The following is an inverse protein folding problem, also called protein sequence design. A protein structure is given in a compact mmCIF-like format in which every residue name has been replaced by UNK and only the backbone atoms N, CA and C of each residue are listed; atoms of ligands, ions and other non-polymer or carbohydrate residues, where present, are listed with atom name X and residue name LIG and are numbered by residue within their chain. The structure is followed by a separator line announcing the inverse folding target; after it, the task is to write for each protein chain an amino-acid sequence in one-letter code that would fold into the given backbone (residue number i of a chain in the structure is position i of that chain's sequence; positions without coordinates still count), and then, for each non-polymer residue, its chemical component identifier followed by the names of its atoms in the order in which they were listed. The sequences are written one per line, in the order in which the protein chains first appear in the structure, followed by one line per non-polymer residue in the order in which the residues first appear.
data_IF_084028057422
#
_entry.id   IF_084028057422
#
_cell.length_a   1.000
_cell.length_b   1.000
_cell.length_c   1.000
_cell.angle_alpha   90.00
_cell.angle_beta   90.00
_cell.angle_gamma   90.00
#
_symmetry.space_group_name_H-M   'P 1'
#
loop_
_entity.id
_entity.type
_entity.pdbx_description
1 polymer ?
#
# COMPACT_ATOMS: atom_id res chain seq x y z
N UNK A 1 40.96 -52.03 -13.61
CA UNK A 1 40.58 -50.71 -12.59
C UNK A 1 42.05 -50.47 -12.26
N UNK A 2 42.66 -49.42 -12.58
CA UNK A 2 43.80 -49.03 -11.71
C UNK A 2 43.53 -48.83 -10.41
N UNK A 3 44.83 -48.27 -9.44
CA UNK A 3 44.88 -47.92 -8.25
C UNK A 3 44.67 -46.38 -8.61
N UNK A 4 44.57 -45.71 -9.49
CA UNK A 4 44.56 -44.09 -10.09
C UNK A 4 42.92 -43.90 -10.02
N UNK A 5 42.39 -44.66 -10.62
CA UNK A 5 40.87 -44.61 -10.92
C UNK A 5 40.01 -44.65 -9.34
N UNK A 6 40.29 -45.27 -8.53
CA UNK A 6 40.16 -45.60 -7.27
C UNK A 6 40.71 -43.72 -6.40
N UNK A 7 41.13 -43.62 -6.48
CA UNK A 7 42.22 -42.49 -5.83
C UNK A 7 41.26 -41.67 -6.29
N UNK A 8 40.94 -40.77 -7.72
CA UNK A 8 40.28 -39.96 -8.49
C UNK A 8 38.50 -39.75 -7.93
N UNK A 9 37.80 -40.96 -7.61
CA UNK A 9 36.91 -41.62 -7.17
C UNK A 9 36.56 -41.12 -6.20
N UNK A 10 37.47 -41.37 -5.26
CA UNK A 10 37.77 -40.90 -3.41
C UNK A 10 37.71 -39.37 -3.26
N UNK A 11 38.72 -38.65 -3.86
CA UNK A 11 38.96 -37.48 -3.96
C UNK A 11 37.76 -36.80 -4.33
N UNK A 12 36.95 -37.45 -5.73
CA UNK A 12 35.61 -36.60 -6.15
C UNK A 12 34.54 -36.80 -5.17
N UNK A 13 33.96 -38.05 -4.08
CA UNK A 13 33.27 -38.51 -3.09
C UNK A 13 34.09 -37.79 -2.22
N UNK A 14 34.64 -37.48 -1.56
CA UNK A 14 35.06 -36.28 0.04
C UNK A 14 34.97 -35.19 -0.45
N UNK A 15 35.30 -34.91 -1.91
CA UNK A 15 34.90 -33.25 -2.11
C UNK A 15 33.84 -32.72 -2.04
N UNK A 16 32.83 -33.73 -2.65
CA UNK A 16 30.97 -33.75 -2.57
C UNK A 16 30.74 -33.64 -1.24
N UNK A 17 31.40 -34.85 -0.31
CA UNK A 17 30.90 -34.33 0.89
C UNK A 17 31.26 -33.65 1.57
N UNK A 18 32.70 -33.13 1.37
CA UNK A 18 32.62 -31.57 2.59
C UNK A 18 32.17 -30.43 1.96
N UNK A 19 31.79 -30.27 0.73
CA UNK A 19 30.91 -29.32 0.10
C UNK A 19 29.07 -29.25 0.71
N UNK A 20 28.80 -30.64 0.88
CA UNK A 20 27.54 -31.02 1.56
C UNK A 20 27.73 -30.75 3.15
N UNK A 21 28.54 -30.98 3.86
CA UNK A 21 28.39 -30.59 5.05
C UNK A 21 28.95 -29.18 5.64
N UNK A 22 29.39 -28.36 4.64
CA UNK A 22 29.83 -27.21 4.56
C UNK A 22 28.66 -26.36 4.22
N UNK A 23 27.69 -26.77 3.70
CA UNK A 23 26.81 -25.73 3.10
C UNK A 23 25.86 -25.45 3.99
N UNK A 24 25.65 -25.85 5.28
CA UNK A 24 24.64 -25.40 6.22
C UNK A 24 25.69 -23.77 6.90
N UNK A 25 26.92 -24.02 6.58
CA UNK A 25 27.95 -23.10 7.07
C UNK A 25 28.39 -22.37 6.28
N UNK A 26 28.26 -22.34 5.39
CA UNK A 26 28.13 -21.69 4.28
C UNK A 26 27.21 -20.56 3.64
N UNK A 27 25.89 -20.67 4.18
CA UNK A 27 24.46 -20.47 3.46
C UNK A 27 24.68 -19.37 4.92
N UNK A 28 25.43 -19.41 6.03
CA UNK A 28 25.50 -18.45 7.16
C UNK A 28 26.14 -17.53 6.61
N UNK A 29 27.55 -17.17 5.82
CA UNK A 29 28.50 -16.77 5.89
C UNK A 29 27.85 -15.50 4.65
N UNK A 30 27.33 -16.65 3.67
CA UNK A 30 26.62 -15.95 2.41
C UNK A 30 25.71 -15.42 2.34
N UNK A 31 25.06 -15.32 3.58
CA UNK A 31 23.79 -14.19 3.85
C UNK A 31 24.18 -12.78 3.08
N UNK A 32 24.00 -12.64 1.89
CA UNK A 32 24.31 -11.47 1.12
C UNK A 32 23.49 -10.30 2.55
N UNK A 33 24.34 -9.11 2.51
CA UNK A 33 23.46 -8.00 3.29
C UNK A 33 22.94 -7.53 2.33
N UNK A 34 21.58 -7.31 3.50
CA UNK A 34 20.80 -6.54 2.45
C UNK A 34 21.05 -4.54 1.79
N UNK A 35 21.08 -5.14 0.56
CA UNK A 35 21.54 -3.59 -0.39
C UNK A 35 20.35 -2.58 -0.30
N UNK A 36 19.22 -3.01 -0.14
CA UNK A 36 18.12 -2.13 -0.25
C UNK A 36 17.12 -2.06 1.48
N UNK A 37 16.81 -0.88 1.52
CA UNK A 37 15.97 -0.98 2.77
C UNK A 37 14.64 -0.06 1.87
N UNK A 38 13.45 -0.81 2.06
CA UNK A 38 12.39 0.21 1.54
C UNK A 38 11.23 -0.83 2.50
N UNK A 39 10.17 0.06 1.71
CA UNK A 39 8.71 -0.15 2.50
C UNK A 39 7.88 -0.58 0.97
N UNK A 40 7.13 -1.31 1.42
CA UNK A 40 5.80 -1.73 0.70
C UNK A 40 4.20 -0.92 1.14
N UNK A 41 3.78 -0.83 -0.10
CA UNK A 41 2.04 -0.15 0.11
C UNK A 41 1.16 -0.67 -0.72
N UNK A 42 0.34 -1.27 -0.62
CA UNK A 42 -0.71 -2.10 -1.35
C UNK A 42 -1.77 -2.07 -1.19
N UNK A 43 -3.02 -1.68 -2.32
CA UNK A 43 -4.14 -2.32 -1.92
C UNK A 43 -4.65 -3.85 -2.72
N UNK A 44 -5.52 -4.74 -2.31
CA UNK A 44 -6.47 -5.49 -2.86
C UNK A 44 -8.15 -5.60 -2.65
N UNK A 45 -7.98 -6.24 -3.49
CA UNK A 45 -9.70 -6.41 -3.75
C UNK A 45 -10.38 -7.55 -2.25
N UNK A 46 -11.60 -7.62 -2.47
CA UNK A 46 -12.04 -8.32 -1.35
C UNK A 46 -11.57 -9.70 -1.44
N UNK A 47 -11.33 -10.04 -2.58
CA UNK A 47 -10.68 -11.23 -2.56
C UNK A 47 -8.82 -11.55 -2.74
N UNK A 48 -8.41 -10.49 -1.94
CA UNK A 48 -7.30 -10.66 -2.20
C UNK A 48 -6.41 -10.72 -3.60
N UNK A 49 -7.29 -10.06 -4.84
CA UNK A 49 -6.21 -9.73 -5.94
C UNK A 49 -6.18 -8.50 -6.10
N UNK A 50 -5.08 -8.07 -7.11
CA UNK A 50 -4.87 -6.85 -7.69
C UNK A 50 -5.67 -6.38 -8.62
N UNK A 51 -6.73 -6.69 -8.82
CA UNK A 51 -7.54 -6.45 -9.59
C UNK A 51 -9.34 -6.83 -9.13
N UNK A 52 -10.18 -6.09 -10.24
CA UNK A 52 -11.38 -6.26 -9.74
C UNK A 52 -11.80 -5.00 -8.52
N UNK A 53 -11.09 -4.22 -8.43
CA UNK A 53 -11.54 -3.42 -7.23
C UNK A 53 -13.23 -2.66 -7.75
N UNK A 54 -13.50 -1.94 -6.03
CA UNK A 54 -14.66 -1.22 -6.73
C UNK A 54 -14.28 0.04 -7.69
N UNK A 55 -15.18 0.10 -8.35
CA UNK A 55 -15.30 1.12 -9.23
C UNK A 55 -16.39 2.27 -9.22
N UNK A 56 -17.53 1.60 -9.95
CA UNK A 56 -18.97 2.38 -9.99
C UNK A 56 -19.40 1.94 -8.06
N UNK A 57 -19.01 2.76 -7.07
CA UNK A 57 -19.99 3.17 -6.17
C UNK A 57 -20.72 3.94 -5.83
N UNK A 58 -22.18 3.26 -5.64
CA UNK A 58 -23.70 3.73 -4.83
C UNK A 58 -23.60 4.73 -3.43
N UNK A 59 -24.43 5.07 -3.27
CA UNK A 59 -24.55 6.03 -2.05
C UNK A 59 -25.11 5.02 -1.05
N UNK A 60 -24.39 5.01 -0.06
CA UNK A 60 -24.40 4.27 1.30
C UNK A 60 -24.61 2.83 1.08
N UNK A 61 -23.53 2.54 0.00
CA UNK A 61 -23.18 1.05 -0.27
C UNK A 61 -21.99 0.73 0.45
N UNK A 62 -21.77 -0.43 0.92
CA UNK A 62 -20.57 -0.80 1.68
C UNK A 62 -19.76 -1.59 0.84
N UNK A 63 -17.83 -1.02 0.63
CA UNK A 63 -17.01 -1.61 -0.26
C UNK A 63 -16.07 -2.04 0.66
N UNK A 64 -14.84 -3.08 0.16
CA UNK A 64 -14.22 -3.40 0.74
C UNK A 64 -12.96 -3.54 0.49
N UNK A 65 -12.01 -3.47 0.52
CA UNK A 65 -10.17 -3.55 0.09
C UNK A 65 -9.78 -4.39 1.02
N UNK A 66 -9.07 -4.61 0.65
CA UNK A 66 -7.35 -4.65 2.04
C UNK A 66 -6.17 -3.89 1.65
N UNK A 67 -5.51 -3.36 2.52
CA UNK A 67 -4.57 -2.32 2.69
C UNK A 67 -3.23 -3.29 3.80
N UNK A 68 -2.38 -3.28 2.68
CA UNK A 68 -1.10 -3.99 3.00
C UNK A 68 0.07 -2.82 3.29
N UNK A 69 1.19 -3.07 4.24
CA UNK A 69 2.42 -2.28 4.69
C UNK A 69 3.10 -3.78 4.73
N UNK A 70 4.55 -3.40 3.78
CA UNK A 70 5.28 -4.65 4.31
C UNK A 70 6.55 -3.45 4.64
N UNK A 71 7.20 -4.47 5.44
CA UNK A 71 8.54 -3.38 6.67
C UNK A 71 9.83 -4.23 5.88
N UNK A 72 10.59 -3.37 4.93
CA UNK A 72 12.13 -4.07 4.65
C UNK A 72 13.21 -3.22 5.15
N UNK A 73 12.63 -2.13 5.90
CA UNK A 73 13.68 -1.28 6.78
C UNK A 73 14.85 -1.71 7.72
N UNK A 74 15.54 -2.92 7.97
CA UNK A 74 16.51 -3.70 9.07
C UNK A 74 15.58 -3.05 10.37
N UNK A 75 14.38 -2.84 10.50
CA UNK A 75 14.24 -2.27 11.91
C UNK A 75 12.82 -2.46 12.10
N UNK A 76 12.34 -2.89 13.46
CA UNK A 76 10.46 -2.57 13.42
C UNK A 76 10.21 -0.95 13.20
N UNK A 77 9.11 -0.71 12.69
CA UNK A 77 8.75 0.77 12.14
C UNK A 77 7.28 0.74 12.77
N UNK A 78 7.69 2.59 13.12
CA UNK A 78 6.20 2.97 13.72
C UNK A 78 5.16 3.75 12.40
N UNK A 79 4.23 2.63 12.18
CA UNK A 79 3.76 3.67 10.30
C UNK A 79 2.37 4.35 10.94
N UNK A 80 2.34 5.71 10.05
CA UNK A 80 0.86 5.84 10.32
C UNK A 80 0.29 6.09 8.89
N UNK A 81 -1.02 5.65 8.64
CA UNK A 81 -1.84 5.83 7.61
C UNK A 81 -2.68 7.19 7.63
N UNK A 82 -2.35 8.12 6.55
CA UNK A 82 -3.66 9.06 6.25
C UNK A 82 -4.83 8.36 5.46
N UNK A 83 -5.89 8.65 5.51
CA UNK A 83 -7.26 8.38 4.42
C UNK A 83 -7.63 9.56 3.63
N UNK A 84 -7.49 10.08 2.59
CA UNK A 84 -7.64 10.91 2.47
C UNK A 84 -8.45 11.12 0.68
N UNK A 85 -9.27 12.11 0.35
CA UNK A 85 -10.16 12.06 -0.52
C UNK A 85 -10.02 12.99 -1.40
N UNK A 86 -10.29 13.16 -3.01
CA UNK A 86 -10.22 14.37 -3.21
C UNK A 86 -11.07 14.10 -4.82
N UNK A 87 -11.40 15.46 -5.49
CA UNK A 87 -11.75 15.43 -6.84
C UNK A 87 -11.33 15.08 -7.95
N UNK A 88 -10.95 15.80 -9.42
CA UNK A 88 -10.53 15.49 -10.41
C UNK A 88 -9.01 16.80 -10.35
N UNK A 89 -9.56 17.92 -9.47
CA UNK A 89 -9.21 18.99 -9.43
C UNK A 89 -8.22 19.15 -8.47
N UNK A 90 -7.92 18.58 -7.55
CA UNK A 90 -7.41 18.83 -6.47
C UNK A 90 -6.16 18.45 -6.27
N UNK A 91 -4.86 18.55 -5.72
CA UNK A 91 -3.62 18.01 -6.18
C UNK A 91 -3.94 16.77 -5.58
N UNK A 92 -3.14 15.68 -5.94
CA UNK A 92 -2.29 14.59 -5.41
C UNK A 92 -1.05 14.57 -4.58
N UNK A 93 -0.67 13.80 -4.39
CA UNK A 93 0.68 13.68 -3.25
C UNK A 93 1.38 13.18 -4.82
N UNK A 94 2.73 13.29 -4.80
CA UNK A 94 3.87 13.31 -5.80
C UNK A 94 4.43 11.75 -5.84
N UNK A 95 4.72 11.15 -6.28
CA UNK A 95 4.50 9.67 -7.20
C UNK A 95 6.10 9.53 -7.61
N UNK A 96 6.30 10.48 -8.35
CA UNK A 96 7.90 10.67 -9.44
C UNK A 96 8.70 11.14 -8.59
N UNK A 97 9.87 10.59 -9.31
CA UNK A 97 11.20 11.36 -8.69
C UNK A 97 12.08 10.85 -7.27
N UNK A 98 13.45 10.83 -6.75
CA UNK A 98 13.89 10.79 -5.77
C UNK A 98 12.65 11.19 -4.13
N UNK A 99 12.87 9.81 -3.48
CA UNK A 99 11.80 9.93 -2.55
C UNK A 99 11.78 11.28 -1.54
N UNK A 100 13.06 11.29 -1.14
CA UNK A 100 13.20 13.41 -0.48
C UNK A 100 12.73 14.22 -1.42
N UNK A 101 12.34 14.24 -2.90
CA UNK A 101 11.53 15.25 -3.72
C UNK A 101 9.84 15.17 -3.35
N UNK A 102 9.50 13.73 -2.60
CA UNK A 102 7.96 13.50 -2.56
C UNK A 102 7.16 14.47 -1.57
N UNK A 103 6.43 15.04 -2.14
CA UNK A 103 5.42 15.96 -1.34
C UNK A 103 3.54 15.23 -0.80
N UNK A 104 3.29 15.23 0.14
CA UNK A 104 1.83 14.98 0.89
C UNK A 104 1.18 15.65 0.23
N UNK A 105 -0.03 15.14 -0.36
CA UNK A 105 -1.37 16.44 -0.61
C UNK A 105 -1.29 16.77 0.19
N UNK A 106 -1.68 17.89 0.24
CA UNK A 106 -2.09 19.25 1.18
C UNK A 106 -3.86 19.32 1.55
N UNK A 107 -4.32 17.86 1.35
CA UNK A 107 -5.49 17.79 1.62
C UNK A 107 -6.02 17.11 3.11
N UNK A 108 -6.79 18.05 3.97
CA UNK A 108 -6.93 17.49 5.40
C UNK A 108 -6.95 15.83 5.02
N UNK A 109 -6.52 14.64 6.63
CA UNK A 109 -6.65 13.70 6.57
C UNK A 109 -8.45 13.23 7.43
N UNK A 110 -8.89 12.51 6.58
CA UNK A 110 -10.39 11.99 7.06
C UNK A 110 -10.22 11.32 8.17
N UNK A 111 -9.14 9.81 7.98
CA UNK A 111 -9.13 9.16 9.05
C UNK A 111 -7.58 8.87 9.45
N UNK A 112 -7.23 8.51 10.48
CA UNK A 112 -5.99 8.19 10.68
C UNK A 112 -5.92 6.91 11.02
N UNK A 113 -5.06 6.25 11.43
CA UNK A 113 -4.62 4.38 11.83
C UNK A 113 -3.29 4.71 11.81
N UNK A 114 -2.42 4.20 12.85
CA UNK A 114 -0.82 3.65 13.06
C UNK A 114 -0.79 2.21 13.48
N UNK A 115 0.15 1.40 13.06
CA UNK A 115 0.77 0.20 13.13
C UNK A 115 2.19 0.20 13.54
N UNK A 116 2.44 -0.51 14.30
CA UNK A 116 4.40 -0.74 14.42
C UNK A 116 3.83 -2.52 13.62
N UNK A 117 5.10 -2.47 12.29
CA UNK A 117 5.53 -3.85 11.80
C UNK A 117 7.15 -4.41 12.03
N UNK A 118 7.26 -5.42 12.47
CA UNK A 118 8.63 -5.60 12.95
C UNK A 118 9.10 -5.69 11.19
N UNK A 119 10.59 -5.56 11.14
CA UNK A 119 11.12 -6.40 9.89
C UNK A 119 10.70 -7.21 9.46
N UNK A 120 10.86 -7.22 8.19
CA UNK A 120 10.80 -8.45 7.52
C UNK A 120 9.11 -8.85 7.27
N UNK A 121 8.37 -8.25 8.03
CA UNK A 121 6.66 -8.33 7.92
C UNK A 121 6.02 -8.07 7.32
N UNK A 122 4.71 -8.05 6.97
CA UNK A 122 3.80 -7.89 6.51
C UNK A 122 2.51 -7.44 7.85
N UNK A 123 2.10 -6.43 7.63
CA UNK A 123 0.44 -6.05 7.72
C UNK A 123 -0.24 -6.04 7.35
N UNK A 124 -1.50 -5.97 7.43
CA UNK A 124 -2.55 -5.99 5.97
C UNK A 124 -3.94 -5.91 6.81
N UNK A 125 -4.46 -5.17 6.46
CA UNK A 125 -6.31 -4.84 7.43
C UNK A 125 -7.28 -4.56 6.23
N UNK A 126 -8.73 -5.25 6.45
CA UNK A 126 -9.64 -5.00 5.67
C UNK A 126 -10.21 -4.25 6.03
N UNK A 127 -10.25 -3.09 4.70
CA UNK A 127 -11.26 -1.77 4.96
C UNK A 127 -11.98 -1.63 4.23
N UNK A 128 -13.77 -1.53 4.94
CA UNK A 128 -14.52 -1.31 4.55
C UNK A 128 -14.62 0.48 4.56
N UNK A 129 -15.41 1.13 3.73
CA UNK A 129 -16.06 2.08 3.49
C UNK A 129 -17.06 2.31 2.35
N UNK A 130 -17.74 3.40 2.72
CA UNK A 130 -19.36 3.99 2.03
C UNK A 130 -19.29 5.56 1.53
N UNK A 131 -19.93 5.86 1.10
CA UNK A 131 -19.68 6.92 1.04
C UNK A 131 -21.78 7.99 1.01
N UNK A 132 -21.79 8.42 1.32
CA UNK A 132 -23.18 9.78 1.01
C UNK A 132 -22.97 10.74 0.90
N UNK A 133 -23.66 10.91 -0.56
CA UNK A 133 -23.92 12.34 -1.42
C UNK A 133 -24.83 12.05 -2.47
N UNK A 134 -25.22 13.61 -2.71
CA UNK A 134 -26.15 13.95 -3.36
C UNK A 134 -25.57 13.83 -4.72
N UNK A 135 -26.54 13.57 -5.68
CA UNK A 135 -26.63 13.91 -7.27
C UNK A 135 -27.49 15.37 -7.51
N UNK A 136 -26.73 16.14 -8.47
CA UNK A 136 -27.34 17.27 -9.02
C UNK A 136 -27.16 17.51 -10.60
N UNK A 137 -27.67 17.83 -11.12
CA UNK A 137 -27.99 17.42 -12.95
C UNK A 137 -26.80 18.07 -13.52
N UNK A 138 -25.36 18.30 -12.97
CA UNK A 138 -23.93 18.49 -13.62
C UNK A 138 -23.10 17.67 -12.13
N UNK A 139 -23.56 17.71 -11.32
CA UNK A 139 -22.36 17.28 -9.76
C UNK A 139 -22.97 16.55 -8.88
N UNK A 140 -21.95 15.86 -8.34
CA UNK A 140 -22.14 14.94 -6.75
C UNK A 140 -21.06 16.21 -5.81
N UNK A 141 -22.05 16.14 -4.97
CA UNK A 141 -22.05 16.85 -3.83
C UNK A 141 -21.61 15.35 -2.85
N UNK A 142 -20.23 15.41 -2.22
CA UNK A 142 -20.05 14.61 -1.46
C UNK A 142 -19.91 15.09 0.07
N UNK A 143 -20.57 14.39 1.20
CA UNK A 143 -20.87 14.97 2.57
C UNK A 143 -20.29 13.71 3.15
N UNK A 144 -20.04 12.64 3.79
CA UNK A 144 -19.42 11.84 3.93
C UNK A 144 -18.77 10.89 3.63
N UNK A 145 -17.42 10.26 4.48
CA UNK A 145 -17.30 9.18 4.33
C UNK A 145 -17.19 8.23 5.43
N UNK A 146 -17.82 6.93 5.45
CA UNK A 146 -17.83 6.25 6.59
C UNK A 146 -16.72 5.29 6.30
N UNK A 147 -15.54 5.07 7.36
CA UNK A 147 -14.49 3.94 6.85
C UNK A 147 -14.51 3.26 8.47
N UNK A 148 -14.42 1.76 8.12
CA UNK A 148 -15.06 0.91 9.25
C UNK A 148 -15.65 1.45 10.63
N UNK A 149 -17.09 1.69 10.03
CA UNK A 149 -17.46 2.58 11.25
C UNK A 149 -17.39 4.03 11.55
N UNK A 150 -16.62 4.26 11.50
CA UNK A 150 -16.11 5.75 12.08
C UNK A 150 -16.56 6.44 10.31
N UNK A 151 -17.27 8.05 11.08
CA UNK A 151 -18.27 8.77 9.78
C UNK A 151 -16.48 10.25 9.98
N UNK A 152 -16.42 10.23 8.73
CA UNK A 152 -15.82 11.77 8.72
C UNK A 152 -16.29 12.45 7.64
N UNK A 153 -16.24 13.63 7.86
CA UNK A 153 -17.31 14.88 6.84
C UNK A 153 -16.32 15.10 5.83
N UNK A 154 -16.88 15.24 5.07
CA UNK A 154 -15.78 15.97 3.27
C UNK A 154 -15.87 17.23 2.86
N UNK A 155 -16.42 18.25 3.96
CA UNK A 155 -17.13 19.47 3.84
C UNK A 155 -17.43 19.93 2.73
N UNK A 156 -18.39 19.27 1.93
CA UNK A 156 -19.46 19.43 0.76
C UNK A 156 -18.71 19.20 -0.48
N UNK A 157 -17.45 18.45 -0.37
CA UNK A 157 -16.54 18.23 -1.30
C UNK A 157 -17.54 18.37 -2.91
N UNK A 158 -17.31 18.71 -3.50
CA UNK A 158 -17.50 18.64 -4.95
C UNK A 158 -16.73 17.93 -6.37
N UNK A 159 -17.84 16.98 -7.06
CA UNK A 159 -17.25 16.53 -8.03
C UNK A 159 -18.05 16.37 -9.15
N UNK A 160 -17.56 17.40 -10.34
CA UNK A 160 -18.22 17.61 -11.40
C UNK A 160 -17.96 16.51 -12.57
N UNK A 161 -18.85 16.41 -13.40
CA UNK A 161 -19.24 15.83 -14.63
C UNK A 161 -18.23 15.51 -15.36
N UNK A 162 -17.27 14.32 -15.82
CA UNK A 162 -16.40 14.23 -16.96
C UNK A 162 -17.08 13.90 -18.03
N UNK A 163 -16.98 14.36 -18.91
CA UNK A 163 -17.55 14.36 -20.18
C UNK A 163 -16.85 13.25 -21.01
N UNK A 164 -15.20 13.30 -20.77
CA UNK A 164 -14.63 12.24 -21.23
C UNK A 164 -14.85 10.95 -21.11
N UNK A 165 -14.78 11.00 -19.55
CA UNK A 165 -14.83 9.88 -19.00
C UNK A 165 -16.34 9.10 -18.67
N UNK A 166 -17.28 10.24 -19.12
CA UNK A 166 -18.90 10.07 -18.61
C UNK A 166 -18.96 9.47 -17.63
N UNK A 167 -18.48 10.19 -16.43
CA UNK A 167 -19.02 9.80 -14.89
C UNK A 167 -18.32 10.83 -13.91
N UNK A 168 -18.50 10.76 -12.93
CA UNK A 168 -18.29 11.83 -11.64
C UNK A 168 -17.02 10.63 -11.06
N UNK A 169 -15.98 11.23 -10.72
CA UNK A 169 -15.05 10.64 -10.16
C UNK A 169 -14.21 11.54 -9.47
N UNK A 170 -13.95 10.67 -8.27
CA UNK A 170 -13.32 10.66 -6.74
C UNK A 170 -12.15 9.98 -6.74
N UNK A 171 -11.10 10.38 -6.51
CA UNK A 171 -9.99 9.58 -5.41
C UNK A 171 -10.03 9.09 -4.39
N UNK A 172 -10.12 8.16 -3.78
CA UNK A 172 -9.86 7.92 -2.54
C UNK A 172 -8.64 7.47 -2.07
N UNK A 173 -7.77 7.85 -1.32
CA UNK A 173 -6.27 7.57 -1.54
C UNK A 173 -5.66 7.28 0.13
N UNK A 174 -4.44 6.64 -0.07
CA UNK A 174 -3.90 6.02 1.79
C UNK A 174 -2.89 6.89 1.50
N UNK A 175 -2.14 7.52 1.76
CA UNK A 175 -0.45 8.08 2.14
C UNK A 175 0.02 7.44 3.82
N UNK A 176 1.06 6.82 3.36
CA UNK A 176 2.16 6.43 4.24
C UNK A 176 2.95 7.35 4.59
N UNK A 177 3.28 7.36 6.62
CA UNK A 177 4.29 8.21 7.09
C UNK A 177 4.92 7.63 8.04
N UNK A 178 6.02 7.71 8.15
CA UNK A 178 6.96 7.25 9.07
C UNK A 178 7.36 7.65 10.44
N UNK A 179 7.13 6.89 11.34
CA UNK A 179 7.59 7.89 12.29
C UNK A 179 9.10 8.41 12.70
N UNK A 180 9.63 9.27 12.77
CA UNK A 180 11.25 9.48 12.97
C UNK A 180 11.30 10.11 14.08
N UNK A 181 12.07 9.02 14.86
CA UNK A 181 12.62 9.48 16.29
C UNK A 181 13.37 10.26 16.46
N UNK A 182 14.59 10.78 16.02
CA UNK A 182 15.30 12.01 16.35
C UNK A 182 14.21 13.46 15.88
N UNK A 183 13.36 13.23 14.90
CA UNK A 183 12.42 14.68 15.09
C UNK A 183 11.24 14.28 16.04
N UNK A 184 11.08 13.08 16.45
CA UNK A 184 9.83 12.93 17.06
C UNK A 184 8.58 13.35 16.71
N UNK A 185 8.54 12.90 15.17
CA UNK A 185 7.01 13.09 14.52
C UNK A 185 6.84 12.22 13.17
N UNK A 186 5.94 12.12 12.92
CA UNK A 186 5.64 11.42 12.10
C UNK A 186 5.85 12.30 10.55
N UNK A 187 7.05 11.44 9.34
CA UNK A 187 6.98 12.26 8.09
C UNK A 187 6.91 11.28 7.08
N UNK A 188 6.68 12.10 6.00
CA UNK A 188 5.90 11.38 5.18
C UNK A 188 6.72 10.52 4.35
N UNK A 189 6.39 9.57 3.86
CA UNK A 189 7.70 8.42 3.71
C UNK A 189 7.29 8.40 1.81
N UNK A 190 6.71 9.05 0.96
CA UNK A 190 7.10 9.46 -0.09
C UNK A 190 6.42 8.68 -1.24
N UNK A 191 5.01 7.71 -0.26
CA UNK A 191 4.00 6.41 -0.56
C UNK A 191 2.75 6.94 -0.69
N UNK A 192 1.95 6.64 -1.12
CA UNK A 192 0.73 6.15 -1.43
C UNK A 192 -0.08 5.19 -2.44
N UNK A 193 -0.96 5.14 -2.26
CA UNK A 193 -2.02 4.12 -3.13
C UNK A 193 -3.02 4.63 -3.08
N UNK A 194 -4.14 3.76 -3.97
CA UNK A 194 -5.27 4.83 -4.17
C UNK A 194 -6.32 4.07 -4.76
N UNK A 195 -7.55 4.71 -5.03
CA UNK A 195 -8.69 3.60 -6.23
C UNK A 195 -9.30 5.48 -6.74
N UNK A 196 -9.58 4.89 -8.03
CA UNK A 196 -10.66 6.11 -8.62
C UNK A 196 -11.89 5.49 -8.72
N UNK A 197 -12.85 6.13 -8.20
CA UNK A 197 -14.18 5.47 -7.60
C UNK A 197 -15.15 6.36 -8.79
N UNK A 198 -15.74 6.05 -9.03
CA UNK A 198 -17.28 6.52 -10.54
C UNK A 198 -17.90 6.31 -9.28
N UNK A 199 -18.98 7.76 -9.02
CA UNK A 199 -19.79 7.66 -8.10
C UNK A 199 -20.95 7.62 -9.19
N UNK A 200 -22.31 6.54 -8.65
CA UNK A 200 -23.11 6.84 -9.72
C UNK A 200 -24.44 7.09 -9.04
N UNK A 201 -25.54 7.11 -10.10
CA UNK A 201 -26.57 7.93 -9.21
C UNK A 201 -26.95 6.42 -8.85
N UNK A 202 -28.20 6.40 -8.14
CA UNK A 202 -28.92 5.70 -7.71
C UNK A 202 -30.07 5.14 -8.71
N UNK A 203 -29.51 4.06 -9.28
CA UNK A 203 -31.23 3.44 -10.80
C UNK A 203 -32.51 3.18 -9.11
N UNK A 204 -32.69 4.70 -9.77
CA UNK A 204 -34.21 4.14 -9.27
C UNK A 204 -35.24 3.32 -10.07
#
# INVERSE_FOLDING_TARGET
MSLEDYRLTFMTVTGVLTLLVASPALSRVLVYPRTEFFTELWILDANHRAEDYPFNITRNQNYSIYLGIANRLGYCAYYMVQVKFRNQTQPSPTSFGPIEDRVPSSLPSLYNFTVFVADENIWETLLTFSFDYQEFPSRIQVYTLTLNGSLSHLNNEIIFWNSSRRGYYGFLFFELWLYNLDENKFEYHGRFVGLWLNMTAETI
#
